data_IF_983346584351
#
_entry.id   IF_983346584351
#
_cell.length_a   1.000
_cell.length_b   1.000
_cell.length_c   1.000
_cell.angle_alpha   90.00
_cell.angle_beta   90.00
_cell.angle_gamma   90.00
#
_symmetry.space_group_name_H-M   'P 1'
#
loop_
_entity.id
_entity.type
_entity.pdbx_description
1 polymer ?
#
# COMPACT_ATOMS: atom_id res chain seq x y z
N UNK A 1 19.38 -38.52 16.91
CA UNK A 1 19.39 -36.88 16.92
C UNK A 1 18.24 -36.76 15.39
N UNK A 2 17.22 -35.96 15.58
CA UNK A 2 16.20 -35.76 14.84
C UNK A 2 16.90 -34.46 14.37
N UNK A 3 17.21 -33.81 12.97
CA UNK A 3 17.42 -32.58 12.47
C UNK A 3 15.88 -31.57 13.02
N UNK A 4 16.37 -30.74 13.75
CA UNK A 4 15.79 -29.49 13.52
C UNK A 4 14.74 -29.05 11.93
N UNK A 5 13.57 -28.95 12.07
CA UNK A 5 13.07 -28.78 10.88
C UNK A 5 13.92 -27.81 10.22
N UNK A 6 13.95 -27.46 8.98
CA UNK A 6 14.87 -26.09 8.31
C UNK A 6 13.58 -25.16 8.53
N UNK A 7 14.48 -23.80 9.07
CA UNK A 7 13.05 -22.79 9.00
C UNK A 7 12.71 -22.51 7.83
N UNK A 8 11.94 -22.26 7.22
CA UNK A 8 11.72 -21.74 6.22
C UNK A 8 12.35 -20.27 5.65
N UNK A 9 12.83 -20.18 4.67
CA UNK A 9 13.34 -19.25 4.29
C UNK A 9 12.85 -18.01 4.09
N UNK A 10 13.36 -16.28 5.02
CA UNK A 10 12.30 -15.29 4.64
C UNK A 10 11.93 -15.27 3.29
N UNK A 11 10.90 -14.47 3.20
CA UNK A 11 10.90 -13.58 1.95
C UNK A 11 11.43 -12.96 0.77
N UNK A 12 12.24 -13.62 -0.18
CA UNK A 12 13.38 -12.67 -0.51
C UNK A 12 12.46 -11.13 -1.18
N UNK A 13 13.27 -10.29 -0.97
CA UNK A 13 12.44 -8.95 -1.34
C UNK A 13 12.35 -8.47 -2.75
N UNK A 14 11.04 -8.76 -3.44
CA UNK A 14 10.85 -8.54 -4.86
C UNK A 14 10.68 -6.92 -4.84
N UNK A 15 11.61 -6.30 -5.61
CA UNK A 15 11.04 -5.22 -6.19
C UNK A 15 10.09 -5.07 -7.56
N UNK A 16 9.18 -4.34 -7.12
CA UNK A 16 8.00 -4.34 -8.19
C UNK A 16 8.43 -2.77 -9.63
N UNK A 17 8.72 -2.81 -10.10
CA UNK A 17 8.96 -1.89 -10.67
C UNK A 17 7.41 -1.23 -11.24
N UNK A 18 7.49 0.55 -11.29
CA UNK A 18 6.24 1.41 -11.54
C UNK A 18 5.46 0.42 -12.70
N UNK A 19 6.07 -0.04 -14.13
CA UNK A 19 5.53 -0.21 -15.36
C UNK A 19 4.79 -1.57 -15.18
N UNK A 20 4.79 -1.93 -14.00
CA UNK A 20 4.19 -3.40 -13.75
C UNK A 20 3.24 -3.35 -12.93
N UNK A 21 2.96 -2.08 -12.62
CA UNK A 21 1.72 -2.07 -11.02
C UNK A 21 0.49 -1.45 -12.33
N UNK A 22 -0.95 -1.52 -11.42
CA UNK A 22 -2.05 -1.76 -12.22
C UNK A 22 -2.32 0.41 -11.65
N UNK A 23 -2.17 1.21 -12.54
CA UNK A 23 -2.79 2.61 -12.28
C UNK A 23 -3.86 2.75 -12.26
N UNK A 24 -4.68 3.64 -11.39
CA UNK A 24 -5.71 4.16 -11.35
C UNK A 24 -5.83 5.75 -11.13
N UNK A 25 -7.19 6.48 -11.41
CA UNK A 25 -7.59 7.61 -11.90
C UNK A 25 -8.58 7.86 -10.90
N UNK A 26 -8.80 8.69 -10.09
CA UNK A 26 -10.05 8.98 -9.25
C UNK A 26 -10.08 10.60 -8.98
N UNK A 27 -11.02 11.29 -9.14
CA UNK A 27 -11.51 12.75 -8.83
C UNK A 27 -10.37 13.02 -7.57
N UNK A 28 -9.46 13.53 -7.84
CA UNK A 28 -8.85 14.70 -6.82
C UNK A 28 -7.27 13.61 -6.70
N UNK A 29 -7.50 12.06 -6.66
CA UNK A 29 -6.26 11.37 -6.55
C UNK A 29 -5.81 10.42 -7.66
N UNK A 30 -4.81 10.11 -7.92
CA UNK A 30 -4.42 9.12 -8.71
C UNK A 30 -3.34 8.21 -8.15
N UNK A 31 -2.74 7.01 -9.05
CA UNK A 31 -1.27 6.59 -8.23
C UNK A 31 -1.59 4.98 -8.97
N UNK A 32 -0.58 4.63 -8.35
CA UNK A 32 -0.29 3.37 -8.56
C UNK A 32 -0.28 1.87 -7.33
N UNK A 33 -1.07 0.87 -7.84
CA UNK A 33 -1.21 -0.48 -7.13
C UNK A 33 0.18 -1.36 -7.32
N UNK A 34 0.80 -1.43 -6.16
CA UNK A 34 1.97 -2.24 -5.71
C UNK A 34 1.30 -3.58 -4.95
N UNK A 35 0.65 -3.73 -4.38
CA UNK A 35 0.60 -4.74 -3.61
C UNK A 35 -1.25 -5.05 -3.73
N UNK A 36 -2.08 -5.44 -4.31
CA UNK A 36 -3.41 -5.86 -4.40
C UNK A 36 -3.91 -7.03 -3.40
N UNK A 37 -5.16 -6.75 -2.70
CA UNK A 37 -5.83 -7.92 -1.72
C UNK A 37 -5.29 -8.98 -2.43
N UNK A 38 -6.22 -9.09 -3.68
CA UNK A 38 -5.67 -10.33 -4.80
C UNK A 38 -4.48 -10.80 -4.17
N UNK A 39 -3.60 -10.34 -3.93
CA UNK A 39 -2.16 -10.78 -3.96
C UNK A 39 -2.11 -11.92 -2.70
N UNK A 40 -3.00 -11.44 -1.43
CA UNK A 40 -2.74 -12.63 -0.23
C UNK A 40 -1.86 -12.99 0.54
N UNK A 41 -1.03 -11.07 0.37
CA UNK A 41 0.29 -11.25 1.24
C UNK A 41 -0.15 -10.32 2.57
N UNK A 42 -0.99 -10.11 2.92
CA UNK A 42 -1.23 -10.14 4.50
C UNK A 42 -1.18 -8.46 4.83
N UNK A 43 -0.87 -7.68 3.01
CA UNK A 43 -1.19 -6.03 3.43
C UNK A 43 -1.16 -5.90 1.79
N UNK A 44 -2.04 -4.31 1.79
CA UNK A 44 -1.85 -3.19 0.61
C UNK A 44 -0.88 -2.30 0.66
N UNK A 45 -0.25 -2.03 -0.43
CA UNK A 45 0.58 -1.01 -0.88
C UNK A 45 0.50 -0.46 -2.31
N UNK A 46 0.13 0.87 -2.10
CA UNK A 46 0.20 1.91 -3.09
C UNK A 46 0.99 2.87 -3.43
N UNK A 47 1.29 3.36 -4.14
CA UNK A 47 2.04 4.50 -4.64
C UNK A 47 0.53 5.76 -4.77
N UNK A 48 0.53 6.67 -4.17
CA UNK A 48 -0.52 7.97 -4.45
C UNK A 48 -0.04 9.31 -4.75
N UNK A 49 -0.61 9.85 -5.77
CA UNK A 49 -0.62 11.22 -6.15
C UNK A 49 -1.77 11.69 -6.14
N UNK A 50 -1.84 13.11 -4.92
CA UNK A 50 -2.71 14.13 -4.19
C UNK A 50 -3.09 15.24 -5.18
N UNK A 51 -3.84 15.34 -6.42
CA UNK A 51 -3.79 16.36 -6.84
C UNK A 51 -4.62 17.76 -6.47
N UNK A 52 -5.62 16.86 -5.60
CA UNK A 52 -6.96 18.02 -4.87
C UNK A 52 -6.95 17.71 -3.77
N UNK A 53 -8.27 17.66 -3.25
CA UNK A 53 -8.97 16.72 -2.25
C UNK A 53 -8.67 15.51 -1.89
N UNK A 54 -8.36 14.65 -1.03
CA UNK A 54 -8.82 13.49 -1.20
C UNK A 54 -10.15 13.04 -0.27
N UNK A 55 -10.90 12.57 -1.35
CA UNK A 55 -12.50 12.06 -0.50
C UNK A 55 -12.04 11.77 1.04
N UNK A 56 -13.24 12.52 2.33
CA UNK A 56 -13.16 11.95 2.86
C UNK A 56 -13.86 10.54 3.19
N UNK A 57 -12.69 9.70 3.48
CA UNK A 57 -13.36 8.29 3.43
C UNK A 57 -13.49 7.53 4.86
N UNK A 58 -14.09 6.80 5.51
CA UNK A 58 -13.81 5.83 6.76
C UNK A 58 -13.07 5.18 6.41
N UNK A 59 -12.31 4.15 7.45
CA UNK A 59 -11.35 3.24 7.19
C UNK A 59 -12.45 2.28 8.00
N UNK A 60 -13.30 1.73 7.24
CA UNK A 60 -14.20 0.31 7.74
C UNK A 60 -13.19 -0.74 8.42
N UNK A 61 -12.19 -0.73 8.00
CA UNK A 61 -11.40 -2.40 8.85
C UNK A 61 -9.47 -2.07 8.69
N UNK A 62 -9.11 -2.15 9.14
CA UNK A 62 -7.81 -2.45 8.99
C UNK A 62 -6.68 -1.25 9.69
N UNK A 63 -5.20 -1.41 9.56
CA UNK A 63 -4.40 -0.29 9.90
C UNK A 63 -4.07 0.51 8.41
N UNK A 64 -4.03 1.82 8.45
CA UNK A 64 -3.36 2.16 7.27
C UNK A 64 -2.25 3.51 7.83
N UNK A 65 -0.91 3.31 6.96
CA UNK A 65 0.13 3.77 7.37
C UNK A 65 0.50 4.37 6.29
N UNK A 66 0.94 6.22 6.38
CA UNK A 66 1.16 6.83 5.54
C UNK A 66 2.65 7.22 4.92
N UNK A 67 3.45 7.43 4.40
CA UNK A 67 4.45 7.89 4.31
C UNK A 67 4.32 9.03 2.61
N UNK A 68 5.03 10.24 3.49
CA UNK A 68 4.63 11.46 2.40
C UNK A 68 6.53 11.36 2.08
N UNK A 69 5.83 11.32 0.66
CA UNK A 69 7.46 11.29 -0.05
C UNK A 69 7.74 12.61 -0.83
N UNK A 70 6.75 13.36 -0.85
CA UNK A 70 6.96 14.73 -1.57
C UNK A 70 5.78 15.32 -1.38
N UNK A 71 5.55 16.78 -0.87
CA UNK A 71 4.48 17.70 -0.80
C UNK A 71 4.36 17.69 0.49
N UNK A 72 3.08 18.38 0.85
CA UNK A 72 2.63 18.44 2.01
C UNK A 72 0.98 18.67 2.14
N UNK A 73 0.15 17.77 3.20
CA UNK A 73 -0.81 17.85 3.08
C UNK A 73 -1.33 17.60 4.87
N UNK A 74 -2.62 17.99 5.00
CA UNK A 74 -3.62 17.87 7.12
C UNK A 74 -4.52 16.80 6.39
N UNK A 75 -3.93 15.42 7.31
CA UNK A 75 -4.35 14.67 7.80
C UNK A 75 -5.78 14.78 9.14
N UNK A 76 -7.00 14.23 8.25
CA UNK A 76 -8.24 14.69 9.03
C UNK A 76 -8.88 13.30 9.26
N UNK A 77 -8.61 13.17 11.09
CA UNK A 77 -9.79 12.01 11.73
C UNK A 77 -10.37 12.34 12.01
N UNK A 78 -11.63 11.45 11.00
CA UNK A 78 -13.28 11.45 11.75
C UNK A 78 -13.25 10.75 13.23
N UNK A 79 -13.18 11.19 14.06
CA UNK A 79 -13.85 11.55 15.46
C UNK A 79 -15.40 10.50 15.59
#
# INVERSE_FOLDING_TARGET
MVDAPERPRPPQARKIPREQTEHFDREGFSGDIYVKEDDGVGYNALGVDVHGAHPLKEIKSGTRSYLVMEGTGNFHFKR
#
